data_IF_590109816598
#
_entry.id   IF_590109816598
#
_cell.length_a   1.000
_cell.length_b   1.000
_cell.length_c   1.000
_cell.angle_alpha   90.00
_cell.angle_beta   90.00
_cell.angle_gamma   90.00
#
_symmetry.space_group_name_H-M   'P 1'
#
loop_
_entity.id
_entity.type
_entity.pdbx_description
1 polymer ?
#
# COMPACT_ATOMS: atom_id res chain seq x y z
N UNK A 1 15.08 2.22 13.19
CA UNK A 1 14.30 1.40 14.09
C UNK A 1 13.00 0.51 13.83
N UNK A 2 12.30 0.09 14.37
CA UNK A 2 11.41 -0.97 13.97
C UNK A 2 10.15 -0.65 15.40
N UNK A 3 9.28 -0.45 15.06
CA UNK A 3 8.33 -0.61 16.47
C UNK A 3 7.09 -1.57 15.68
N UNK A 4 6.53 -2.32 16.64
CA UNK A 4 5.15 -2.80 15.91
C UNK A 4 3.96 -2.80 16.57
N UNK A 5 2.85 -1.56 15.93
CA UNK A 5 1.90 -1.22 16.83
C UNK A 5 0.67 -2.24 16.63
N UNK A 6 -0.83 -1.96 17.08
CA UNK A 6 -1.60 -2.37 16.88
C UNK A 6 -2.47 -1.59 15.64
N UNK A 7 -3.22 -2.43 14.49
CA UNK A 7 -3.88 -1.95 13.25
C UNK A 7 -4.52 -0.89 13.73
N UNK A 8 -5.32 -0.73 14.62
CA UNK A 8 -6.53 0.20 15.28
C UNK A 8 -5.52 1.65 15.57
N UNK A 9 -4.01 1.61 16.27
CA UNK A 9 -3.89 2.58 16.28
C UNK A 9 -2.51 3.64 15.67
N UNK A 10 -2.83 2.73 14.15
CA UNK A 10 -2.09 3.50 13.16
C UNK A 10 -2.45 5.26 13.14
N UNK A 11 -3.27 5.86 12.67
CA UNK A 11 -3.75 7.17 12.51
C UNK A 11 -3.22 7.76 13.82
N UNK A 12 -3.51 7.54 15.45
CA UNK A 12 -2.98 8.31 16.75
C UNK A 12 -1.77 8.29 16.76
N UNK A 13 -0.98 7.24 16.22
CA UNK A 13 0.76 6.69 16.33
C UNK A 13 1.18 7.65 15.23
N UNK A 14 0.79 7.52 13.64
CA UNK A 14 1.12 8.37 12.94
C UNK A 14 1.17 9.85 13.23
N UNK A 15 -0.17 10.71 13.89
CA UNK A 15 -0.30 11.78 13.88
C UNK A 15 0.82 12.20 14.95
N UNK A 16 1.03 11.48 16.12
CA UNK A 16 2.30 12.01 16.94
C UNK A 16 3.11 12.10 16.67
N UNK A 17 3.75 10.56 15.83
CA UNK A 17 5.14 10.81 14.98
C UNK A 17 5.29 11.69 14.06
N UNK A 18 4.76 12.50 13.69
CA UNK A 18 4.10 13.77 12.47
C UNK A 18 4.46 14.96 13.47
N UNK A 19 3.49 14.86 14.47
CA UNK A 19 3.45 16.51 14.95
C UNK A 19 4.09 16.74 16.25
N UNK A 20 4.38 15.70 17.24
CA UNK A 20 5.59 15.69 18.35
C UNK A 20 7.11 16.01 17.61
N UNK A 21 7.35 17.25 18.62
CA UNK A 21 8.94 18.30 18.30
C UNK A 21 9.59 17.24 18.49
N UNK A 22 10.11 16.31 19.04
CA UNK A 22 11.25 15.19 19.08
C UNK A 22 11.25 14.29 18.18
N UNK A 23 10.28 14.02 17.64
CA UNK A 23 9.91 12.66 16.43
C UNK A 23 10.25 13.36 14.80
N UNK A 24 9.08 14.27 14.93
CA UNK A 24 9.12 15.34 13.62
C UNK A 24 10.11 14.55 12.12
N UNK A 25 8.51 13.35 12.45
CA UNK A 25 8.65 12.23 10.65
C UNK A 25 8.05 13.14 9.50
N UNK A 26 8.58 13.87 8.78
CA UNK A 26 7.81 15.39 8.37
C UNK A 26 7.51 13.94 6.90
N UNK A 27 8.56 13.42 6.54
CA UNK A 27 8.49 12.44 5.14
C UNK A 27 8.13 11.07 5.58
N UNK A 28 6.96 10.81 4.79
CA UNK A 28 6.67 9.35 4.15
C UNK A 28 7.26 8.75 2.95
N UNK A 29 8.46 8.02 3.46
CA UNK A 29 8.99 7.35 2.25
C UNK A 29 8.51 6.50 1.52
N UNK A 30 7.87 5.19 2.06
CA UNK A 30 7.71 4.19 1.54
C UNK A 30 6.20 3.04 2.51
N UNK A 31 5.43 2.49 1.75
CA UNK A 31 4.74 2.12 2.24
C UNK A 31 4.15 0.63 1.57
N UNK A 32 4.66 -0.69 2.19
CA UNK A 32 4.05 -1.56 1.58
C UNK A 32 3.47 -2.79 2.44
N UNK A 33 3.57 -3.92 2.07
CA UNK A 33 2.85 -5.14 2.51
C UNK A 33 3.27 -6.52 2.72
N UNK A 34 3.41 -7.52 3.46
CA UNK A 34 4.29 -8.19 3.74
C UNK A 34 3.31 -9.62 3.73
N UNK A 35 3.37 -10.64 3.34
CA UNK A 35 2.64 -11.81 3.44
C UNK A 35 3.42 -12.98 3.90
N UNK A 36 2.53 -13.38 4.98
CA UNK A 36 3.39 -14.35 5.50
C UNK A 36 2.94 -15.61 5.46
N UNK A 37 2.14 -16.50 4.61
CA UNK A 37 0.99 -17.15 3.96
C UNK A 37 2.14 -18.75 4.44
N UNK A 38 3.17 -18.55 3.49
CA UNK A 38 3.96 -19.98 3.92
C UNK A 38 4.81 -20.07 5.17
N UNK A 39 4.81 -19.01 6.11
CA UNK A 39 5.47 -19.20 7.18
C UNK A 39 3.87 -19.47 8.18
N UNK A 40 3.04 -19.83 7.96
CA UNK A 40 2.00 -20.06 8.64
C UNK A 40 1.47 -18.49 9.96
N UNK A 41 1.98 -17.41 9.61
CA UNK A 41 1.83 -16.87 11.01
C UNK A 41 0.71 -16.17 11.24
N UNK A 42 0.42 -15.78 12.34
CA UNK A 42 -1.22 -15.14 12.79
C UNK A 42 -0.70 -13.77 13.54
N UNK A 43 -1.27 -12.80 12.57
CA UNK A 43 -1.70 -12.63 11.62
C UNK A 43 -0.94 -12.37 10.34
N UNK A 44 -1.69 -13.13 9.39
CA UNK A 44 -0.81 -13.13 7.69
C UNK A 44 -0.75 -12.17 7.43
N UNK A 45 -0.92 -11.10 7.52
CA UNK A 45 -0.46 -9.49 7.01
C UNK A 45 0.25 -8.81 7.70
N UNK A 46 1.41 -8.21 7.34
CA UNK A 46 2.01 -6.98 7.69
C UNK A 46 1.88 -5.68 7.09
N UNK A 47 1.38 -4.72 7.34
CA UNK A 47 1.43 -2.98 6.62
C UNK A 47 2.89 -2.56 7.51
N UNK A 48 3.61 -2.19 6.44
CA UNK A 48 5.42 -1.57 6.81
C UNK A 48 5.17 -0.30 6.40
N UNK A 49 5.45 0.83 7.14
CA UNK A 49 5.63 2.32 6.98
C UNK A 49 6.87 2.42 7.12
N UNK A 50 7.43 3.11 6.09
CA UNK A 50 8.95 3.83 6.43
C UNK A 50 8.91 5.40 6.47
N UNK A 51 8.88 5.54 7.51
CA UNK A 51 9.28 7.13 8.02
C UNK A 51 10.78 7.92 7.91
N UNK A 52 10.80 9.11 7.47
CA UNK A 52 12.28 9.95 7.94
C UNK A 52 11.99 10.90 8.86
N UNK A 53 12.37 11.87 9.38
CA UNK A 53 12.51 12.72 9.63
C UNK A 53 13.72 13.72 9.07
N UNK A 54 13.51 15.38 8.34
CA UNK A 54 14.84 15.89 8.05
C UNK A 54 14.94 16.32 9.05
N UNK A 55 14.11 17.40 10.39
CA UNK A 55 15.06 18.35 11.12
C UNK A 55 16.06 17.32 11.59
N UNK A 56 15.69 15.99 12.27
CA UNK A 56 16.79 14.56 13.31
C UNK A 56 17.33 13.81 12.92
N UNK A 57 17.60 13.37 11.37
CA UNK A 57 17.61 12.70 10.90
C UNK A 57 17.55 10.91 10.85
N UNK A 58 16.62 11.04 11.52
CA UNK A 58 16.03 9.29 12.19
C UNK A 58 15.30 8.98 10.82
N UNK A 59 15.56 7.90 10.98
CA UNK A 59 14.41 6.36 10.40
C UNK A 59 13.59 5.94 11.11
N UNK A 60 12.93 5.85 11.16
CA UNK A 60 11.59 4.94 11.63
C UNK A 60 11.09 4.24 10.88
N UNK A 61 10.61 2.56 10.87
CA UNK A 61 10.05 1.75 10.33
C UNK A 61 8.50 1.26 11.37
N UNK A 62 7.58 1.33 11.00
CA UNK A 62 6.35 0.79 12.01
C UNK A 62 5.40 0.15 11.19
N UNK A 63 4.97 -1.01 11.79
CA UNK A 63 4.76 -2.74 11.33
C UNK A 63 3.19 -2.92 11.89
N UNK A 64 2.15 -2.58 11.18
CA UNK A 64 0.76 -3.12 11.64
C UNK A 64 0.47 -4.31 11.23
N UNK A 65 0.11 -5.13 12.17
CA UNK A 65 -0.41 -6.64 11.59
C UNK A 65 -1.65 -6.19 10.98
N UNK A 66 -1.97 -7.17 10.25
CA UNK A 66 -3.83 -7.38 9.38
C UNK A 66 -4.01 -8.90 9.45
N UNK A 67 -4.94 -9.28 10.01
CA UNK A 67 -6.03 -10.56 10.03
C UNK A 67 -6.30 -11.28 8.39
N UNK A 68 -6.03 -11.97 8.36
CA UNK A 68 -6.64 -12.63 6.99
C UNK A 68 -8.24 -12.18 6.96
N UNK A 69 -9.00 -12.58 7.93
CA UNK A 69 -10.45 -12.44 8.21
C UNK A 69 -11.09 -11.12 8.11
N UNK A 70 -10.14 -9.82 8.33
CA UNK A 70 -10.44 -8.48 8.37
C UNK A 70 -9.36 -7.67 7.90
N UNK A 71 -9.04 -8.24 6.59
CA UNK A 71 -7.69 -7.93 6.37
C UNK A 71 -7.56 -5.78 5.86
N UNK A 72 -8.18 -5.18 6.51
CA UNK A 72 -8.37 -3.54 6.86
C UNK A 72 -7.30 -3.22 7.85
N UNK A 73 -7.12 -1.79 7.45
CA UNK A 73 -6.16 -0.85 8.33
C UNK A 73 -6.81 0.51 8.03
N UNK A 74 -6.16 1.32 8.80
CA UNK A 74 -7.08 2.47 8.36
C UNK A 74 -6.10 3.40 7.78
N UNK A 75 -6.16 4.08 6.85
CA UNK A 75 -5.35 5.24 6.02
C UNK A 75 -5.14 6.26 6.75
N UNK A 76 -3.69 6.38 6.71
CA UNK A 76 -3.01 7.87 6.68
C UNK A 76 -2.93 8.81 5.78
N UNK A 77 -3.74 8.76 4.44
CA UNK A 77 -3.12 9.86 3.38
C UNK A 77 -3.93 11.13 3.94
N UNK A 78 -4.88 11.67 4.91
CA UNK A 78 -4.80 12.73 5.70
C UNK A 78 -3.43 13.18 6.08
N UNK A 79 -2.73 12.89 6.42
CA UNK A 79 -1.17 12.97 7.43
C UNK A 79 -0.47 13.12 6.13
N UNK A 80 -0.28 12.46 5.20
CA UNK A 80 0.60 12.22 3.89
C UNK A 80 0.08 11.86 2.63
N UNK A 81 -0.03 13.11 1.92
CA UNK A 81 -0.70 12.99 0.67
C UNK A 81 -0.34 12.05 -0.11
N UNK A 82 0.97 11.98 0.00
CA UNK A 82 2.28 10.71 -0.78
C UNK A 82 1.95 9.52 -0.47
N UNK A 83 0.98 9.27 0.45
CA UNK A 83 0.41 7.72 1.15
C UNK A 83 -0.36 7.13 0.02
N UNK A 84 -1.66 7.98 -0.92
CA UNK A 84 -2.51 8.05 -1.66
C UNK A 84 -2.00 6.63 -2.38
N UNK A 85 -1.04 6.73 -2.83
CA UNK A 85 -0.28 6.18 -4.24
C UNK A 85 -0.31 4.27 -3.78
N UNK A 86 0.79 4.71 -2.68
CA UNK A 86 1.30 3.46 -2.03
C UNK A 86 0.49 2.37 -0.96
N UNK A 87 -0.93 2.98 -0.20
CA UNK A 87 -2.05 2.57 0.08
C UNK A 87 -2.60 1.32 -1.01
N UNK A 88 -3.13 2.59 -2.39
CA UNK A 88 -3.49 1.72 -3.65
C UNK A 88 -2.96 0.66 -3.89
N UNK A 89 -1.65 0.80 -3.97
CA UNK A 89 -0.54 -0.03 -4.58
C UNK A 89 -0.80 -1.20 -3.61
N UNK A 90 -1.04 -1.13 -1.97
CA UNK A 90 -0.74 -2.15 -1.33
C UNK A 90 -2.28 -3.21 -1.44
N UNK A 91 -3.72 -2.12 -1.72
CA UNK A 91 -4.61 -2.74 -2.17
C UNK A 91 -4.47 -3.39 -2.99
N UNK A 92 -3.86 -3.11 -3.99
CA UNK A 92 -4.11 -3.77 -5.57
C UNK A 92 -2.86 -4.74 -5.43
N UNK A 93 -1.84 -5.04 -5.38
CA UNK A 93 -1.11 -6.13 -4.76
C UNK A 93 -1.43 -7.03 -3.40
N UNK A 94 -1.72 -6.76 -2.51
CA UNK A 94 -2.31 -7.94 -1.69
C UNK A 94 -3.79 -8.01 -1.10
N UNK A 95 -4.53 -6.99 -1.77
CA UNK A 95 -5.47 -6.92 -1.54
C UNK A 95 -6.32 -6.39 -0.14
N UNK A 96 -5.28 -5.30 0.86
CA UNK A 96 -5.25 -5.11 2.13
C UNK A 96 -6.48 -3.85 2.30
N UNK A 97 -7.61 -3.77 2.04
CA UNK A 97 -8.51 -2.23 2.33
C UNK A 97 -7.74 -0.88 3.75
N UNK A 98 -7.68 -0.01 2.87
CA UNK A 98 -7.49 0.75 3.44
C UNK A 98 -8.73 1.47 3.87
N UNK A 99 -8.83 1.97 4.77
CA UNK A 99 -10.61 2.51 5.24
C UNK A 99 -10.49 3.91 5.57
N UNK A 100 -11.48 4.64 5.03
CA UNK A 100 -11.01 6.36 4.85
C UNK A 100 -10.52 6.63 4.00
N UNK A 101 -9.48 5.96 2.61
CA UNK A 101 -8.94 6.13 1.46
C UNK A 101 -9.75 7.00 0.78
N UNK A 102 -9.61 8.13 -0.05
CA UNK A 102 -10.81 8.74 -0.63
C UNK A 102 -11.09 7.72 -2.30
N UNK A 103 -10.09 7.17 -2.62
CA UNK A 103 -9.98 6.42 -4.01
C UNK A 103 -9.55 5.60 -3.99
N UNK A 104 -9.48 4.44 -3.44
CA UNK A 104 -9.27 2.87 -3.39
C UNK A 104 -9.42 2.24 -4.71
N UNK A 105 -8.49 2.56 -5.50
CA UNK A 105 -8.80 2.11 -6.90
C UNK A 105 -7.63 1.57 -7.20
N UNK A 106 -7.21 -0.09 -8.87
CA UNK A 106 -5.90 -0.77 -8.62
C UNK A 106 -5.16 0.72 -9.61
N UNK A 107 -3.73 0.28 -9.36
CA UNK A 107 -2.66 1.21 -9.82
C UNK A 107 -1.90 0.71 -10.94
N UNK A 108 -1.53 -0.48 -10.39
CA UNK A 108 -0.71 -1.04 -11.27
C UNK A 108 -1.60 -2.35 -12.34
N UNK A 109 -2.48 -2.62 -11.79
CA UNK A 109 -3.16 -3.79 -12.86
C UNK A 109 -4.18 -2.96 -13.13
N UNK A 110 -4.46 -3.23 -14.55
CA UNK A 110 -5.99 -3.01 -15.02
C UNK A 110 -7.06 -3.52 -14.43
N UNK A 111 -8.17 -2.65 -14.36
CA UNK A 111 -9.33 -2.89 -13.76
C UNK A 111 -10.15 -3.94 -13.81
N UNK A 112 -10.04 -4.67 -15.09
CA UNK A 112 -10.65 -6.11 -14.96
C UNK A 112 -9.71 -7.23 -14.24
N UNK A 113 -8.98 -7.32 -14.01
CA UNK A 113 -7.65 -7.95 -13.45
C UNK A 113 -8.25 -8.51 -11.90
N UNK A 114 -8.20 -9.78 -12.16
CA UNK A 114 -9.11 -10.65 -10.76
C UNK A 114 -7.92 -11.01 -9.46
N UNK A 115 -8.34 -10.69 -8.39
CA UNK A 115 -7.40 -11.00 -7.48
C UNK A 115 -6.10 -10.34 -6.85
N UNK A 116 -5.31 -10.60 -6.74
CA UNK A 116 -4.04 -9.64 -5.89
C UNK A 116 -2.65 -10.38 -6.42
N UNK A 117 -2.29 -9.95 -6.76
CA UNK A 117 -0.86 -10.93 -7.51
C UNK A 117 0.26 -11.26 -6.33
N UNK A 118 0.43 -10.37 -5.25
CA UNK A 118 1.54 -10.91 -4.64
C UNK A 118 1.42 -11.33 -3.38
N UNK A 119 -0.17 -11.89 -2.91
CA UNK A 119 -0.54 -12.86 -2.39
C UNK A 119 0.44 -14.14 -2.85
N UNK A 120 0.90 -14.73 -1.73
CA UNK A 120 1.52 -15.95 -1.57
C UNK A 120 0.76 -17.53 -2.14
N UNK A 121 -0.85 -17.04 -1.99
CA UNK A 121 -1.87 -18.52 -2.33
C UNK A 121 -1.80 -17.78 -3.71
N UNK A 122 -1.42 -16.92 -4.62
CA UNK A 122 -2.17 -16.37 -5.98
C UNK A 122 -1.60 -17.40 -6.75
N UNK A 123 -2.10 -18.02 -8.09
CA UNK A 123 -1.58 -18.91 -8.88
C UNK A 123 -1.03 -17.92 -9.69
N UNK A 124 0.28 -18.87 -10.10
CA UNK A 124 1.19 -18.02 -11.60
C UNK A 124 0.57 -18.15 -12.59
N UNK A 125 -0.38 -19.55 -12.99
CA UNK A 125 -0.37 -19.78 -14.04
C UNK A 125 -2.07 -19.10 -14.42
N UNK A 126 -2.80 -18.49 -13.73
CA UNK A 126 -3.95 -18.18 -13.37
C UNK A 126 -3.84 -17.07 -14.88
N UNK A 127 -4.74 -17.94 -15.91
CA UNK A 127 -5.05 -17.09 -16.66
C UNK A 127 -6.21 -15.99 -16.48
N UNK A 128 -5.84 -14.30 -17.12
CA UNK A 128 -6.55 -13.03 -16.49
C UNK A 128 -7.38 -12.66 -18.12
N UNK A 129 -8.58 -12.41 -17.41
CA UNK A 129 -9.32 -11.48 -18.89
C UNK A 129 -8.47 -11.00 -19.31
N UNK A 130 -8.89 -11.22 -21.31
CA UNK A 130 -7.94 -10.63 -21.93
C UNK A 130 -8.59 -8.75 -22.45
N UNK A 131 -7.91 -7.85 -21.92
CA UNK A 131 -8.02 -6.48 -22.36
C UNK A 131 -8.38 -6.29 -24.10
N UNK A 132 -9.02 -5.85 -24.35
CA UNK A 132 -9.53 -5.49 -25.60
C UNK A 132 -8.66 -4.48 -25.99
N UNK A 133 -7.78 -4.59 -27.15
CA UNK A 133 -6.66 -3.84 -27.30
C UNK A 133 -7.59 -2.35 -28.12
N UNK A 134 -7.32 -1.04 -27.76
CA UNK A 134 -7.51 -0.08 -27.75
C UNK A 134 -7.34 0.28 -29.16
N UNK A 135 -8.30 0.27 -30.02
CA UNK A 135 -8.23 0.61 -32.07
C UNK A 135 -7.40 1.57 -32.49
N UNK A 136 -6.03 1.56 -32.94
CA UNK A 136 -5.13 2.44 -32.96
C UNK A 136 -6.04 3.43 -33.73
N UNK A 137 -6.02 4.79 -33.69
CA UNK A 137 -6.65 5.87 -34.35
C UNK A 137 -5.74 6.09 -35.27
N UNK A 138 -5.60 6.03 -36.72
CA UNK A 138 -4.70 5.97 -37.39
C UNK A 138 -4.36 7.33 -37.69
N UNK A 139 -4.77 8.75 -37.03
CA UNK A 139 -4.68 9.80 -37.21
C UNK A 139 -3.83 9.77 -36.03
N UNK A 140 -3.51 9.26 -35.27
CA UNK A 140 -2.34 9.12 -33.64
C UNK A 140 -1.15 9.03 -34.51
N UNK A 141 -0.61 8.31 -35.54
CA UNK A 141 0.50 7.98 -35.79
C UNK A 141 1.88 8.97 -35.78
N UNK A 142 1.88 9.07 -34.44
CA UNK A 142 3.27 9.86 -34.22
C UNK A 142 4.60 9.04 -34.88
N UNK A 143 4.92 10.38 -35.74
CA UNK A 143 6.59 9.78 -36.16
C UNK A 143 6.52 9.45 -37.69
N UNK A 144 5.76 9.50 -38.85
CA UNK A 144 6.52 9.80 -40.38
C UNK A 144 7.00 11.44 -40.04
N UNK A 145 8.07 11.60 -39.96
CA UNK A 145 9.09 12.85 -40.63
C UNK A 145 9.69 11.90 -41.64
#
# INVERSE_FOLDING_TARGET
ETVRIKRGAIVPVCQFLRDDPRCKFELMVDLTAVDYFEQGRDPRFEVVYHFKSLAHGHRLRVKAPVPEDDCRVDSIHELWKAVNWYERECWDMFGIEFTGHPNLTRLLMYEQFEGHPLRKDYPMDRQQPIMELREIDERNQYGRA
#
